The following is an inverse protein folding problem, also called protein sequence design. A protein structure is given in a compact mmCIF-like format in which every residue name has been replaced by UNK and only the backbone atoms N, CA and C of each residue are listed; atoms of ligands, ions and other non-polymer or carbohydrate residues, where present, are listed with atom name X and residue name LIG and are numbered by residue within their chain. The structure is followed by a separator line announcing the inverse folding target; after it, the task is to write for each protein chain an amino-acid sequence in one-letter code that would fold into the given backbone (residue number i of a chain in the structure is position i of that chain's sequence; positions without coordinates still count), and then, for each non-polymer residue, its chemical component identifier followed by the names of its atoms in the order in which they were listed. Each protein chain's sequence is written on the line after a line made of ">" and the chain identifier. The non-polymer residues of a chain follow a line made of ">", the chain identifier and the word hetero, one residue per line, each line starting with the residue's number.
data_IF_530912017896
#
_entry.id   IF_530912017896
#
_cell.length_a   1.000
_cell.length_b   1.000
_cell.length_c   1.000
_cell.angle_alpha   90.00
_cell.angle_beta   90.00
_cell.angle_gamma   90.00
#
_symmetry.space_group_name_H-M   'P 1'
#
loop_
_entity.id
_entity.type
_entity.pdbx_description
1 polymer ?
#
# COMPACT_ATOMS: atom_id res chain seq x y z
N UNK A 1 17.07 -8.90 -4.57
CA UNK A 1 16.76 -7.62 -5.48
C UNK A 1 16.59 -8.25 -6.81
N UNK A 2 16.34 -9.52 -7.05
CA UNK A 2 16.20 -10.23 -8.06
C UNK A 2 14.10 -10.19 -8.43
N UNK A 3 13.59 -10.16 -7.72
CA UNK A 3 11.76 -10.48 -7.51
C UNK A 3 10.94 -10.63 -9.06
N UNK A 4 11.55 -8.78 -9.05
CA UNK A 4 10.51 -7.75 -10.68
C UNK A 4 11.03 -8.87 -12.28
N UNK A 5 12.04 -9.22 -12.54
CA UNK A 5 12.37 -10.31 -13.77
C UNK A 5 11.84 -11.67 -13.31
N UNK A 6 11.54 -12.27 -12.10
CA UNK A 6 11.37 -13.58 -12.09
C UNK A 6 9.69 -14.21 -11.83
N UNK A 7 9.25 -12.82 -10.70
CA UNK A 7 8.02 -12.96 -10.20
C UNK A 7 6.87 -12.44 -11.82
N UNK A 8 5.70 -13.34 -11.78
CA UNK A 8 4.66 -12.58 -12.52
C UNK A 8 4.40 -10.83 -12.01
N UNK A 9 3.96 -10.05 -13.00
CA UNK A 9 3.48 -9.33 -13.04
C UNK A 9 2.44 -9.06 -11.72
N UNK A 10 2.37 -8.49 -10.71
CA UNK A 10 2.11 -7.82 -9.48
C UNK A 10 0.93 -7.58 -9.77
N UNK A 11 -0.54 -8.32 -8.56
CA UNK A 11 -1.75 -7.88 -9.05
C UNK A 11 -2.19 -6.96 -7.82
N UNK A 12 -3.58 -6.12 -7.26
CA UNK A 12 -4.18 -6.03 -6.66
C UNK A 12 -4.08 -6.88 -5.28
N UNK A 13 -4.34 -6.37 -3.85
CA UNK A 13 -3.83 -7.60 -2.95
C UNK A 13 -5.67 -8.44 -3.12
N UNK A 14 -6.64 -7.65 -3.12
CA UNK A 14 -8.17 -7.80 -3.21
C UNK A 14 -8.53 -7.32 -4.35
N UNK A 15 -7.97 -8.16 -5.26
CA UNK A 15 -8.81 -7.33 -6.73
C UNK A 15 -11.03 -7.47 -6.76
N UNK A 16 -11.27 -8.71 -5.79
CA UNK A 16 -13.04 -8.21 -6.16
C UNK A 16 -13.49 -6.94 -5.95
N UNK A 17 -12.45 -5.95 -4.68
CA UNK A 17 -12.66 -5.03 -4.34
C UNK A 17 -12.81 -3.53 -5.54
N UNK A 18 -12.54 -4.21 -6.22
CA UNK A 18 -11.89 -3.12 -7.48
C UNK A 18 -13.04 -3.73 -8.79
N UNK A 19 -13.46 -2.78 -9.98
CA UNK A 19 -14.07 -2.58 -11.11
C UNK A 19 -12.92 -3.54 -11.85
N UNK A 20 -13.92 -4.66 -12.49
CA UNK A 20 -12.85 -5.21 -13.54
C UNK A 20 -12.13 -4.41 -14.60
N UNK A 21 -12.49 -2.75 -15.03
CA UNK A 21 -11.76 -2.10 -15.64
C UNK A 21 -10.59 -1.86 -14.92
N UNK A 22 -10.81 -1.47 -14.00
CA UNK A 22 -9.91 -1.06 -13.21
C UNK A 22 -8.55 -2.12 -13.11
N UNK A 23 -8.79 -3.47 -12.75
CA UNK A 23 -8.15 -4.73 -12.58
C UNK A 23 -7.73 -4.93 -14.39
N UNK A 24 -8.39 -4.57 -15.17
CA UNK A 24 -7.94 -4.47 -16.83
C UNK A 24 -6.27 -3.84 -16.97
N UNK A 25 -6.91 -2.87 -16.88
CA UNK A 25 -6.19 -1.38 -16.96
C UNK A 25 -4.60 -1.59 -16.04
N UNK A 26 -4.92 -1.42 -15.16
CA UNK A 26 -3.65 -1.82 -14.45
C UNK A 26 -2.76 -3.73 -15.02
N UNK A 27 -3.20 -4.25 -15.40
CA UNK A 27 -2.79 -5.35 -15.97
C UNK A 27 -2.43 -5.13 -17.32
N UNK A 28 -2.97 -4.24 -17.96
CA UNK A 28 -2.26 -3.57 -19.28
C UNK A 28 -0.78 -2.80 -19.04
N UNK A 29 -1.22 -2.22 -17.94
CA UNK A 29 -0.21 -1.09 -17.53
C UNK A 29 1.61 -1.96 -17.49
N UNK A 30 0.83 -3.13 -16.29
CA UNK A 30 2.08 -4.08 -16.05
C UNK A 30 2.48 -5.38 -17.02
N UNK A 31 2.44 -5.38 -17.98
CA UNK A 31 2.86 -6.45 -18.92
C UNK A 31 4.76 -6.56 -19.08
N UNK A 32 5.23 -7.18 -18.52
CA UNK A 32 7.20 -7.56 -18.82
C UNK A 32 7.45 -7.47 -19.91
N UNK A 33 7.05 -8.37 -21.07
CA UNK A 33 7.15 -7.60 -22.21
C UNK A 33 7.44 -6.30 -23.07
N UNK A 34 7.87 -5.90 -23.39
CA UNK A 34 8.23 -4.07 -23.70
C UNK A 34 6.97 -3.92 -25.39
N UNK A 35 7.45 -5.01 -25.64
CA UNK A 35 6.83 -5.05 -26.95
C UNK A 35 5.50 -5.21 -27.30
N UNK A 36 4.78 -6.29 -26.00
CA UNK A 36 3.90 -6.30 -26.19
C UNK A 36 2.86 -5.24 -24.69
N UNK A 37 3.69 -4.26 -24.40
CA UNK A 37 3.03 -3.60 -23.59
C UNK A 37 2.32 -2.41 -24.24
N UNK A 38 1.10 -1.97 -24.46
CA UNK A 38 0.58 -1.27 -24.93
C UNK A 38 1.42 0.52 -24.17
N UNK A 39 1.29 1.36 -25.45
CA UNK A 39 1.66 2.45 -25.53
C UNK A 39 0.60 3.29 -24.35
N UNK A 40 1.17 5.04 -24.30
CA UNK A 40 0.55 5.76 -23.63
C UNK A 40 -0.54 6.24 -24.37
N UNK A 41 -0.77 6.21 -25.79
CA UNK A 41 -1.78 6.10 -26.40
C UNK A 41 -3.12 5.39 -26.51
N UNK A 42 -2.38 3.63 -26.76
CA UNK A 42 -3.12 3.01 -26.17
C UNK A 42 -4.03 2.94 -24.93
N UNK A 43 -3.33 2.81 -24.34
CA UNK A 43 -3.60 3.09 -22.60
C UNK A 43 -4.95 4.51 -22.21
N UNK A 44 -4.70 5.53 -22.81
CA UNK A 44 -5.62 6.75 -22.69
C UNK A 44 -7.13 6.32 -23.57
N UNK A 45 -6.64 5.18 -23.89
CA UNK A 45 -8.34 4.84 -24.90
C UNK A 45 -8.84 3.75 -24.34
N UNK A 46 -8.74 2.87 -22.98
CA UNK A 46 -9.09 2.10 -22.25
C UNK A 46 -10.55 2.92 -21.48
N UNK A 47 -11.19 1.63 -21.47
CA UNK A 47 -12.50 1.75 -20.67
C UNK A 47 -12.55 2.42 -19.78
N UNK A 48 -11.44 2.48 -18.58
CA UNK A 48 -11.15 2.52 -17.23
C UNK A 48 -10.94 4.60 -17.28
N UNK A 49 -9.70 4.54 -18.12
CA UNK A 49 -9.39 5.92 -18.43
C UNK A 49 -10.56 6.95 -19.59
N UNK A 50 -11.19 6.49 -20.22
CA UNK A 50 -12.61 6.98 -20.80
C UNK A 50 -13.51 7.91 -20.80
N UNK A 51 -13.96 6.57 -19.56
CA UNK A 51 -14.86 7.09 -18.91
C UNK A 51 -14.57 8.32 -17.79
N UNK A 52 -13.42 8.53 -16.96
CA UNK A 52 -12.77 10.02 -16.48
C UNK A 52 -13.11 10.97 -17.34
N UNK A 53 -12.77 11.24 -18.74
CA UNK A 53 -13.31 11.97 -19.69
C UNK A 53 -14.59 12.68 -19.62
N UNK A 54 -14.20 13.80 -19.54
CA UNK A 54 -15.57 15.25 -19.09
C UNK A 54 -15.93 14.77 -17.75
N UNK A 55 -15.49 14.34 -16.33
CA UNK A 55 -15.50 14.70 -15.88
C UNK A 55 -14.98 15.03 -14.40
N UNK A 56 -13.35 15.74 -15.32
CA UNK A 56 -12.48 15.84 -14.14
C UNK A 56 -13.17 17.09 -13.16
N UNK A 57 -13.71 18.06 -13.88
CA UNK A 57 -14.02 18.94 -12.20
C UNK A 57 -14.51 18.23 -10.91
N UNK A 58 -15.55 17.06 -11.61
CA UNK A 58 -16.50 16.80 -10.52
C UNK A 58 -15.66 15.99 -9.99
N UNK A 59 -14.57 14.95 -10.44
CA UNK A 59 -13.27 14.33 -9.67
C UNK A 59 -12.50 14.83 -8.54
N UNK A 60 -11.67 16.14 -9.62
CA UNK A 60 -11.04 16.96 -8.64
C UNK A 60 -11.82 16.89 -7.53
N UNK A 61 -12.55 17.29 -7.61
CA UNK A 61 -13.57 18.00 -5.97
C UNK A 61 -14.13 17.50 -5.16
N UNK A 62 -14.05 15.93 -5.75
CA UNK A 62 -14.83 14.83 -4.89
C UNK A 62 -13.03 14.03 -4.32
N UNK A 63 -12.46 14.29 -5.18
CA UNK A 63 -10.73 13.99 -4.39
C UNK A 63 -9.92 15.36 -3.53
N UNK A 64 -10.47 16.09 -3.83
CA UNK A 64 -10.00 17.80 -2.31
C UNK A 64 -10.93 16.76 -1.50
N UNK A 65 -12.70 16.92 -1.59
CA UNK A 65 -13.34 16.23 -0.05
C UNK A 65 -12.77 15.13 0.07
N UNK A 66 -12.28 14.23 -0.57
CA UNK A 66 -11.79 12.86 0.14
C UNK A 66 -10.81 12.94 0.60
N UNK A 67 -9.80 13.53 0.08
CA UNK A 67 -8.65 14.08 1.32
C UNK A 67 -8.23 14.96 2.01
N UNK A 68 -9.37 16.09 2.29
CA UNK A 68 -9.45 16.72 3.33
C UNK A 68 -10.22 15.61 4.40
N UNK A 69 -11.38 14.90 4.33
CA UNK A 69 -11.76 14.29 5.40
C UNK A 69 -10.88 12.78 5.45
N UNK A 70 -9.75 12.44 4.74
CA UNK A 70 -8.78 11.64 5.39
C UNK A 70 -8.05 12.25 6.67
N UNK A 71 -7.52 13.34 6.19
CA UNK A 71 -6.64 14.12 7.15
C UNK A 71 -7.56 14.19 8.21
N UNK A 72 -8.79 15.09 8.73
CA UNK A 72 -9.52 15.02 9.64
C UNK A 72 -9.28 13.72 10.40
N UNK A 73 -9.80 12.47 10.05
CA UNK A 73 -9.28 11.52 10.52
C UNK A 73 -8.04 11.06 11.18
N UNK A 74 -7.15 11.30 10.46
CA UNK A 74 -5.61 11.07 10.79
C UNK A 74 -5.49 11.96 11.69
N UNK A 75 -6.15 13.54 12.05
CA UNK A 75 -5.69 13.89 13.22
C UNK A 75 -6.64 13.64 14.25
N UNK A 76 -8.19 12.36 14.13
CA UNK A 76 -8.45 11.92 15.40
C UNK A 76 -7.82 10.76 16.11
N UNK A 77 -7.18 9.55 14.74
CA UNK A 77 -6.10 8.39 15.54
C UNK A 77 -4.74 9.12 16.14
N UNK A 78 -4.32 10.16 15.40
CA UNK A 78 -3.27 10.68 16.34
C UNK A 78 -3.43 11.11 17.46
N UNK A 79 -4.36 11.65 17.54
CA UNK A 79 -5.06 12.08 19.13
C UNK A 79 -5.16 11.04 20.19
N UNK A 80 -4.95 9.94 19.68
CA UNK A 80 -5.43 8.28 20.87
C UNK A 80 -4.49 8.05 21.02
N UNK A 81 -3.28 8.37 20.70
CA UNK A 81 -1.85 7.55 21.26
C UNK A 81 -1.89 8.13 22.84
N UNK A 82 -2.43 7.68 23.66
CA UNK A 82 -1.93 7.29 24.95
C UNK A 82 -0.51 7.23 25.43
N UNK A 83 -0.15 8.20 26.00
CA UNK A 83 1.40 7.99 26.58
C UNK A 83 1.48 6.95 27.31
N UNK A 84 1.58 5.74 27.08
CA UNK A 84 1.99 4.52 28.23
C UNK A 84 3.42 5.28 28.56
N UNK A 85 3.30 5.62 29.70
CA UNK A 85 4.33 5.74 30.47
C UNK A 85 4.32 5.19 31.86
N UNK A 86 5.07 3.79 31.72
CA UNK A 86 5.82 2.83 32.42
C UNK A 86 6.31 3.40 33.49
N UNK A 87 5.25 4.24 34.67
CA UNK A 87 6.56 4.15 35.98
C UNK A 87 7.38 3.74 36.41
N UNK A 88 8.33 3.35 36.93
CA UNK A 88 9.39 2.37 37.50
C UNK A 88 9.10 2.32 38.50
N UNK A 89 8.74 0.80 38.93
CA UNK A 89 7.99 0.47 40.54
C UNK A 89 9.22 -0.78 40.70
N UNK A 90 9.83 -0.97 41.74
CA UNK A 90 10.83 -1.93 42.22
C UNK A 90 10.01 -3.43 42.50
N UNK A 91 10.98 -4.67 42.31
CA UNK A 91 11.34 -5.53 42.99
C UNK A 91 10.69 -6.84 43.54
N UNK A 92 10.14 -8.15 43.13
CA UNK A 92 10.44 -8.80 43.89
C UNK A 92 11.47 -10.14 43.06
N UNK A 93 12.57 -10.94 43.21
CA UNK A 93 13.28 -11.77 42.35
C UNK A 93 13.06 -13.01 42.57
N UNK A 94 12.93 -13.53 41.54
CA UNK A 94 13.52 -15.32 41.60
C UNK A 94 14.60 -15.84 41.09
N UNK A 95 15.81 -16.11 41.12
CA UNK A 95 16.61 -16.74 40.31
C UNK A 95 16.12 -18.24 40.29
N UNK A 96 16.53 -19.09 38.68
CA UNK A 96 17.45 -19.36 38.08
C UNK A 96 17.57 -20.10 37.04
N UNK A 97 18.26 -19.77 35.87
CA UNK A 97 19.46 -20.43 35.47
C UNK A 97 20.06 -20.12 34.28
N UNK A 98 21.64 -19.74 34.31
CA UNK A 98 22.58 -19.10 33.49
C UNK A 98 22.70 -20.21 32.66
N UNK A 99 22.70 -20.22 31.11
CA UNK A 99 23.85 -20.92 30.32
C UNK A 99 23.65 -19.90 29.59
N UNK A 100 24.88 -19.04 28.93
CA UNK A 100 25.68 -18.23 28.17
C UNK A 100 26.19 -19.24 27.60
N UNK A 101 26.58 -19.56 25.94
CA UNK A 101 27.44 -20.17 25.00
C UNK A 101 27.59 -19.36 23.92
N UNK A 102 28.52 -18.64 24.05
CA UNK A 102 29.11 -17.84 22.37
C UNK A 102 29.19 -18.55 21.23
N UNK A 103 29.57 -17.14 20.52
CA UNK A 103 30.12 -17.21 19.34
C UNK A 103 30.60 -18.26 18.10
N UNK A 104 29.81 -18.04 16.79
CA UNK A 104 30.63 -18.21 16.16
C UNK A 104 30.40 -17.17 14.62
N UNK A 105 30.91 -16.44 13.81
CA UNK A 105 30.84 -16.26 12.73
C UNK A 105 31.75 -17.54 11.86
N UNK A 106 30.85 -17.88 10.40
CA UNK A 106 31.79 -17.77 9.34
C UNK A 106 31.15 -18.02 8.08
#
# INVERSE_FOLDING_TARGET
>A
LFKIPRNPPPTLHQPELWSDDFNDFICKCLIKDFELRPNVLDLLQHVFIKQASGREKILQKQLIELIDLNQQIGLIEKTRHERIHTKKGNHMKTQSNTEEVDDLAT
#
